data_IF_880467288030
#
_entry.id   IF_880467288030
#
_cell.length_a   1.000
_cell.length_b   1.000
_cell.length_c   1.000
_cell.angle_alpha   90.00
_cell.angle_beta   90.00
_cell.angle_gamma   90.00
#
_symmetry.space_group_name_H-M   'P 1'
#
loop_
_entity.id
_entity.type
_entity.pdbx_description
1 polymer ?
#
# COMPACT_ATOMS: atom_id res chain seq x y z
N UNK A 1 14.29 -11.66 1.65
CA UNK A 1 13.34 -11.18 1.46
C UNK A 1 12.32 -11.42 2.58
N UNK A 2 11.66 -12.19 3.29
CA UNK A 2 10.93 -11.27 4.54
C UNK A 2 11.39 -12.42 5.93
N UNK A 3 12.22 -13.26 5.31
CA UNK A 3 13.01 -13.81 6.53
C UNK A 3 11.86 -13.87 7.54
N UNK A 4 11.26 -14.80 8.05
CA UNK A 4 10.47 -15.38 9.13
C UNK A 4 8.82 -14.27 9.64
N UNK A 5 9.53 -12.99 8.75
CA UNK A 5 8.75 -11.71 9.23
C UNK A 5 6.98 -11.85 9.11
N UNK A 6 6.10 -11.40 9.80
CA UNK A 6 5.12 -11.62 9.66
C UNK A 6 4.13 -12.97 9.76
N UNK A 7 3.01 -13.35 9.12
CA UNK A 7 2.35 -14.37 10.02
C UNK A 7 1.70 -15.09 8.14
N UNK A 8 1.81 -16.42 8.24
CA UNK A 8 0.84 -17.04 6.62
C UNK A 8 -0.17 -17.00 7.24
N UNK A 9 -1.39 -16.55 6.13
CA UNK A 9 -3.15 -16.90 5.89
C UNK A 9 -3.07 -16.62 4.64
N UNK A 10 -4.35 -17.71 4.56
CA UNK A 10 -4.45 -17.94 3.02
C UNK A 10 -3.84 -17.96 1.90
N UNK A 11 -2.58 -18.73 2.50
CA UNK A 11 -1.65 -18.72 1.62
C UNK A 11 -0.64 -17.68 1.13
N UNK A 12 -0.68 -16.76 1.75
CA UNK A 12 0.45 -16.02 1.69
C UNK A 12 0.93 -15.05 3.17
N UNK A 13 2.10 -14.48 2.77
CA UNK A 13 2.46 -14.23 4.15
C UNK A 13 1.80 -12.55 4.25
N UNK A 14 1.94 -12.36 5.88
CA UNK A 14 0.92 -11.20 5.95
C UNK A 14 2.23 -10.54 7.16
N UNK A 15 2.12 -9.29 6.55
CA UNK A 15 3.59 -8.35 7.73
C UNK A 15 2.25 -7.27 8.78
N UNK A 16 2.48 -6.97 9.91
CA UNK A 16 2.40 -5.89 10.54
C UNK A 16 2.33 -4.63 9.95
N UNK A 17 1.65 -3.61 10.27
CA UNK A 17 2.13 -2.07 9.58
C UNK A 17 3.99 -1.85 9.72
N UNK A 18 4.24 -2.42 11.08
CA UNK A 18 5.51 -1.86 11.19
C UNK A 18 6.77 -2.71 10.82
N UNK A 19 6.10 -4.32 10.85
CA UNK A 19 7.21 -5.15 10.03
C UNK A 19 7.67 -4.45 8.58
N UNK A 20 6.25 -4.19 7.71
CA UNK A 20 6.21 -3.75 6.69
C UNK A 20 6.84 -2.59 6.20
N UNK A 21 6.74 -1.36 7.33
CA UNK A 21 7.66 -0.06 7.51
C UNK A 21 8.79 -0.45 7.60
N UNK A 22 9.08 -1.28 8.53
CA UNK A 22 10.84 -1.90 8.29
C UNK A 22 11.31 -2.56 6.92
N UNK A 23 10.70 -2.92 6.30
CA UNK A 23 11.09 -4.00 4.92
C UNK A 23 11.46 -2.72 4.08
N UNK A 24 10.46 -1.35 3.88
CA UNK A 24 10.77 -0.65 3.20
C UNK A 24 10.83 0.20 3.23
N UNK A 25 11.81 0.96 4.58
CA UNK A 25 12.47 1.46 5.27
C UNK A 25 13.61 1.16 5.07
N UNK A 26 14.13 -0.20 5.38
CA UNK A 26 15.25 -0.68 5.67
C UNK A 26 16.00 -1.45 4.65
N UNK A 27 15.06 -2.03 3.89
CA UNK A 27 15.44 -2.85 2.41
C UNK A 27 15.26 -2.65 1.18
N UNK A 28 15.12 -3.29 0.26
CA UNK A 28 14.56 -3.02 -1.07
C UNK A 28 13.26 -3.15 -1.04
N UNK A 29 12.76 -3.24 -0.31
CA UNK A 29 10.74 -3.62 -0.45
C UNK A 29 10.33 -2.52 -1.18
N UNK A 30 9.41 -2.97 -1.72
CA UNK A 30 8.48 -1.73 -2.78
C UNK A 30 6.57 -1.97 -2.49
N UNK A 31 6.13 -1.01 -1.63
CA UNK A 31 4.47 -1.06 -0.88
C UNK A 31 3.86 -0.58 -2.84
N UNK A 32 3.33 -1.74 -2.70
CA UNK A 32 2.41 -1.24 -4.02
C UNK A 32 0.82 -1.18 -3.13
N UNK A 33 0.40 0.10 -3.92
CA UNK A 33 -0.85 0.56 -3.15
C UNK A 33 -1.37 0.01 -4.08
N UNK A 34 -2.51 -0.57 -3.97
CA UNK A 34 -3.76 -1.14 -5.14
C UNK A 34 -4.81 -0.57 -4.84
N UNK A 35 -5.23 0.42 -3.70
CA UNK A 35 -6.15 1.15 -3.81
C UNK A 35 -6.68 1.75 -5.24
N UNK A 36 -8.26 1.83 -5.20
CA UNK A 36 -8.33 2.93 -6.87
C UNK A 36 -8.12 3.91 -6.46
N UNK A 37 -7.98 5.04 -7.48
CA UNK A 37 -7.69 6.52 -7.12
C UNK A 37 -8.44 7.33 -6.34
N UNK A 38 -9.83 6.81 -6.99
CA UNK A 38 -10.71 7.43 -5.95
C UNK A 38 -10.73 7.66 -4.41
N UNK A 39 -9.99 6.49 -4.31
CA UNK A 39 -9.81 6.17 -2.74
C UNK A 39 -8.53 6.03 -1.68
N UNK A 40 -7.69 6.67 -2.81
CA UNK A 40 -6.09 6.71 -2.17
C UNK A 40 -6.40 8.46 -1.72
N UNK A 41 -7.34 9.93 -1.93
CA UNK A 41 -7.59 10.87 -1.51
C UNK A 41 -5.98 11.36 -1.23
N UNK A 42 -5.88 12.18 0.18
CA UNK A 42 -4.63 12.52 0.14
C UNK A 42 -3.61 11.90 1.07
N UNK A 43 -4.33 10.92 1.34
CA UNK A 43 -2.96 10.10 2.01
C UNK A 43 -2.53 9.41 1.45
N UNK A 44 -0.78 9.35 1.36
CA UNK A 44 -0.20 8.23 0.84
C UNK A 44 0.94 7.29 2.12
N UNK A 45 1.22 6.37 1.56
CA UNK A 45 2.48 5.96 2.07
C UNK A 45 3.37 6.61 2.00
N UNK A 46 4.43 7.36 3.06
CA UNK A 46 5.55 7.67 2.90
C UNK A 46 6.34 6.97 3.08
N UNK A 47 6.85 6.33 2.08
CA UNK A 47 8.20 5.56 1.99
C UNK A 47 9.10 5.34 1.18
N UNK A 48 10.11 5.06 0.54
CA UNK A 48 11.32 5.26 0.40
C UNK A 48 11.03 4.84 -1.33
N UNK A 49 9.83 3.76 -1.58
CA UNK A 49 9.97 3.07 -2.87
C UNK A 49 7.94 2.51 -2.72
N UNK A 50 7.51 3.09 -3.65
CA UNK A 50 5.67 3.09 -3.58
C UNK A 50 5.52 3.41 -5.09
N UNK A 51 4.70 2.42 -5.32
CA UNK A 51 4.07 2.26 -6.29
C UNK A 51 2.45 2.28 -6.69
N UNK A 52 1.65 3.10 -7.25
CA UNK A 52 0.31 2.75 -7.19
C UNK A 52 0.02 1.61 -8.89
N UNK A 53 -0.40 1.21 -7.92
CA UNK A 53 -1.20 0.35 -9.38
C UNK A 53 -2.37 -0.50 -8.87
N UNK A 54 -3.75 0.43 -9.19
CA UNK A 54 -5.08 0.03 -8.93
C UNK A 54 -5.30 -1.24 -8.90
N UNK A 55 -6.24 -2.08 -8.33
CA UNK A 55 -6.58 -3.60 -8.09
C UNK A 55 -7.24 -3.57 -10.39
N UNK A 56 -8.34 -2.34 -9.95
CA UNK A 56 -8.91 -2.65 -11.64
C UNK A 56 -7.84 -2.61 -12.95
N UNK A 57 -6.37 -1.80 -12.79
CA UNK A 57 -5.31 -1.89 -13.59
C UNK A 57 -4.26 -2.84 -13.28
N UNK A 58 -4.41 -3.98 -12.65
CA UNK A 58 -3.63 -5.01 -12.12
C UNK A 58 -3.34 -5.71 -13.70
N UNK A 59 -4.09 -6.04 -14.71
CA UNK A 59 -4.19 -7.15 -15.58
C UNK A 59 -3.31 -6.58 -16.40
N UNK A 60 -2.75 -5.06 -16.23
CA UNK A 60 -2.42 -3.94 -17.38
C UNK A 60 -0.54 -3.95 -16.83
N UNK A 61 -0.62 -3.50 -15.33
CA UNK A 61 0.32 -2.91 -14.99
C UNK A 61 1.03 -4.31 -14.32
N UNK A 62 1.12 -5.35 -13.89
CA UNK A 62 1.59 -6.54 -13.30
C UNK A 62 3.13 -6.54 -14.01
N UNK A 63 2.97 -6.25 -15.32
CA UNK A 63 3.91 -6.59 -16.14
C UNK A 63 5.34 -5.46 -15.43
N UNK A 64 5.41 -4.60 -15.08
CA UNK A 64 6.23 -3.77 -14.89
C UNK A 64 6.12 -3.54 -13.12
N UNK A 65 6.11 -4.88 -12.55
CA UNK A 65 6.13 -5.13 -11.16
C UNK A 65 7.51 -6.03 -11.31
N UNK A 66 8.75 -5.88 -9.94
CA UNK A 66 9.84 -6.73 -10.04
C UNK A 66 9.28 -8.02 -9.62
N UNK A 67 10.23 -9.02 -10.20
CA UNK A 67 10.26 -9.97 -9.43
C UNK A 67 11.13 -10.50 -8.64
N UNK A 68 11.69 -9.62 -8.50
CA UNK A 68 13.41 -9.67 -7.57
C UNK A 68 13.24 -9.23 -6.58
N UNK A 69 12.42 -7.82 -6.19
CA UNK A 69 12.42 -7.31 -5.29
C UNK A 69 11.49 -7.50 -4.15
N UNK A 70 11.01 -7.39 -2.97
CA UNK A 70 9.99 -7.75 -2.23
C UNK A 70 8.82 -6.74 -2.17
N UNK A 71 7.63 -7.12 -3.03
CA UNK A 71 6.32 -6.51 -2.94
C UNK A 71 5.59 -6.50 -1.59
N UNK A 72 5.27 -4.99 -1.23
CA UNK A 72 4.02 -5.48 -0.08
C UNK A 72 2.90 -4.86 -0.52
N UNK A 73 1.96 -5.68 -0.74
CA UNK A 73 0.59 -5.61 -0.99
C UNK A 73 -0.28 -4.58 -0.42
N UNK A 74 -0.76 -3.21 -0.66
CA UNK A 74 -1.50 -2.45 0.63
C UNK A 74 -2.72 -1.94 -0.42
N UNK A 75 -3.46 -1.66 0.66
CA UNK A 75 -4.28 -1.31 0.46
C UNK A 75 -5.29 -0.60 1.52
N UNK A 76 -6.78 -0.74 1.57
CA UNK A 76 -7.67 -0.07 2.79
C UNK A 76 -7.33 -0.52 3.99
N UNK A 77 -7.85 -1.95 3.95
CA UNK A 77 -8.04 -2.71 5.21
C UNK A 77 -7.65 -3.65 5.46
N UNK A 78 -6.82 -4.37 3.98
CA UNK A 78 -5.94 -5.70 3.93
C UNK A 78 -6.76 -6.37 3.18
N UNK A 79 -7.66 -6.17 2.96
CA UNK A 79 -8.82 -7.23 2.43
C UNK A 79 -8.96 -7.47 0.64
N UNK A 80 -8.56 -6.31 -0.44
CA UNK A 80 -8.95 -6.56 -1.72
C UNK A 80 -7.16 -7.00 -2.08
N UNK A 81 -6.20 -6.88 -0.91
CA UNK A 81 -5.27 -6.94 -1.53
C UNK A 81 -4.76 -8.26 -2.07
N UNK A 82 -6.13 -9.31 -0.85
CA UNK A 82 -5.68 -10.95 -1.35
C UNK A 82 -5.83 -11.44 -2.64
N UNK A 83 -6.96 -10.39 -3.30
CA UNK A 83 -7.36 -11.21 -4.66
C UNK A 83 -5.85 -10.64 -5.46
N UNK A 84 -5.22 -9.68 -5.14
CA UNK A 84 -3.80 -8.86 -6.05
C UNK A 84 -2.75 -9.97 -5.82
N UNK A 85 -2.83 -10.10 -4.50
CA UNK A 85 -1.67 -11.48 -4.28
C UNK A 85 -2.22 -12.86 -5.16
N UNK A 86 -3.18 -13.25 -5.03
CA UNK A 86 -3.62 -14.04 -5.91
C UNK A 86 -3.14 -14.62 -7.38
N UNK A 87 -3.64 -12.92 -7.97
CA UNK A 87 -3.01 -13.22 -9.27
C UNK A 87 -2.14 -12.39 -9.37
N UNK A 88 -1.06 -11.91 -8.36
CA UNK A 88 0.34 -12.02 -8.80
C UNK A 88 1.11 -13.49 -8.59
N UNK A 89 0.25 -14.13 -7.89
CA UNK A 89 1.08 -15.54 -7.29
C UNK A 89 1.26 -16.35 -8.88
N UNK A 90 0.03 -16.15 -9.33
CA UNK A 90 -0.54 -17.28 -10.17
C UNK A 90 0.60 -16.87 -12.08
N UNK A 91 0.97 -14.88 -11.42
CA UNK A 91 1.80 -14.93 -12.68
C UNK A 91 3.28 -15.01 -12.24
N UNK A 92 3.89 -15.78 -11.19
CA UNK A 92 5.18 -16.33 -10.66
C UNK A 92 5.12 -15.51 -9.64
N UNK A 93 5.13 -14.30 -9.08
CA UNK A 93 5.66 -13.50 -8.19
C UNK A 93 5.40 -14.34 -6.91
N UNK A 94 6.27 -14.43 -6.40
CA UNK A 94 6.81 -15.50 -5.11
C UNK A 94 7.34 -14.14 -4.04
N UNK A 95 7.97 -13.00 -3.99
CA UNK A 95 8.53 -12.54 -3.06
C UNK A 95 7.38 -11.58 -2.62
N UNK A 96 6.17 -12.06 -1.71
CA UNK A 96 5.34 -10.92 -2.25
C UNK A 96 4.72 -11.20 -0.66
N UNK A 97 3.90 -10.15 -0.01
CA UNK A 97 3.31 -10.03 1.20
C UNK A 97 1.64 -9.19 1.42
N UNK A 98 1.11 -9.29 1.75
CA UNK A 98 0.03 -8.59 2.02
C UNK A 98 -0.01 -7.91 3.40
N UNK A 99 0.17 -6.28 3.62
CA UNK A 99 -0.05 -5.13 4.64
C UNK A 99 -0.92 -5.48 5.16
N UNK A 100 -0.80 -6.22 6.02
CA UNK A 100 -2.18 -6.64 7.24
C UNK A 100 -3.26 -5.48 7.60
N UNK A 101 -4.18 -5.11 7.59
CA UNK A 101 -4.76 -4.52 8.42
C UNK A 101 -4.95 -3.00 7.50
N UNK A 102 -4.08 -2.67 6.43
CA UNK A 102 -3.90 -1.78 4.86
C UNK A 102 -3.46 -0.31 5.43
N UNK A 103 -4.07 0.59 5.07
CA UNK A 103 -3.36 1.81 5.40
C UNK A 103 -3.90 2.33 6.82
N UNK A 104 -5.19 1.94 7.14
CA UNK A 104 -5.73 2.29 8.20
C UNK A 104 -5.03 1.47 9.66
N UNK A 105 -4.77 0.55 9.67
CA UNK A 105 -3.96 -0.26 10.58
C UNK A 105 -1.88 0.73 10.63
N UNK A 106 -2.27 1.52 9.51
CA UNK A 106 -0.76 1.91 9.49
C UNK A 106 -0.95 2.63 10.00
N UNK A 107 -1.78 3.66 9.74
CA UNK A 107 -2.30 5.00 10.33
C UNK A 107 -2.49 4.80 11.53
N UNK A 108 -2.78 3.65 12.55
CA UNK A 108 -3.29 3.80 13.60
C UNK A 108 -2.25 3.77 14.40
N UNK A 109 -0.95 2.79 13.68
CA UNK A 109 0.34 2.78 14.61
C UNK A 109 1.44 3.92 14.74
N UNK A 110 0.61 4.62 14.04
CA UNK A 110 1.58 6.55 13.80
C UNK A 110 2.47 6.19 12.69
N UNK A 111 2.37 5.28 11.81
CA UNK A 111 4.02 4.86 10.79
C UNK A 111 3.66 6.45 9.35
N UNK A 112 4.51 6.30 9.36
CA UNK A 112 4.59 7.47 8.11
C UNK A 112 3.71 7.57 6.87
N UNK A 113 2.76 8.92 7.03
CA UNK A 113 2.34 9.04 5.72
C UNK A 113 2.65 10.26 5.35
N UNK A 114 2.11 10.70 4.40
CA UNK A 114 2.26 12.17 3.13
C UNK A 114 1.15 12.05 2.94
N UNK A 115 0.35 13.52 3.52
CA UNK A 115 -0.99 14.42 3.07
C UNK A 115 -0.88 15.44 2.29
N UNK A 116 -1.70 15.44 1.23
CA UNK A 116 -1.59 15.86 0.15
C UNK A 116 -2.59 17.38 0.87
N UNK A 117 -2.35 18.40 0.88
CA UNK A 117 -3.57 18.73 1.40
C UNK A 117 -4.41 19.79 0.21
N UNK A 118 -3.67 19.87 -1.02
CA UNK A 118 -4.00 20.41 -2.19
C UNK A 118 -5.25 19.39 -2.62
N UNK A 119 -4.92 18.16 -2.48
CA UNK A 119 -5.48 17.39 -2.83
C UNK A 119 -6.96 17.16 -2.22
N UNK A 120 -6.96 17.26 -1.05
CA UNK A 120 -8.06 17.58 0.42
C UNK A 120 -8.78 18.76 -0.17
N UNK A 121 -8.13 19.65 -0.78
CA UNK A 121 -8.70 20.97 -0.86
C UNK A 121 -9.83 21.19 -1.91
N UNK A 122 -9.06 20.18 -2.85
CA UNK A 122 -9.99 20.38 -4.42
C UNK A 122 -10.60 18.73 -4.72
N UNK A 123 -10.96 18.12 -3.47
CA UNK A 123 -11.49 16.98 -3.57
C UNK A 123 -12.95 17.31 -3.15
N UNK A 124 -12.80 18.03 -2.08
CA UNK A 124 -13.58 18.42 -1.13
C UNK A 124 -14.21 19.73 -1.51
N UNK A 125 -15.37 19.83 -0.95
CA UNK A 125 -16.19 21.25 -1.87
C UNK A 125 -15.27 22.44 -1.09
N UNK A 126 -14.83 22.96 -1.87
CA UNK A 126 -13.74 24.02 -1.48
C UNK A 126 -14.48 25.15 -0.75
N UNK A 127 -15.88 24.73 -0.74
CA UNK A 127 -16.14 26.11 -0.09
C UNK A 127 -16.14 25.52 1.50
N UNK A 128 -15.75 24.70 1.70
CA UNK A 128 -15.17 24.65 3.49
C UNK A 128 -13.87 25.36 3.45
N UNK A 129 -13.40 25.93 2.39
CA UNK A 129 -12.02 25.94 2.65
C UNK A 129 -11.88 26.97 3.55
N UNK A 130 -11.81 27.18 4.41
CA UNK A 130 -11.63 27.42 4.79
C UNK A 130 -10.51 27.49 5.61
N UNK A 131 -9.63 27.43 5.41
CA UNK A 131 -8.69 27.25 5.41
C UNK A 131 -7.93 26.58 6.69
N UNK A 132 -8.44 26.50 7.37
CA UNK A 132 -8.40 26.13 7.68
C UNK A 132 -7.20 25.69 7.77
N UNK A 133 -6.55 25.47 7.78
CA UNK A 133 -5.96 25.00 7.78
C UNK A 133 -5.62 24.93 7.89
N UNK A 134 -5.37 25.21 8.45
CA UNK A 134 -4.98 23.92 8.55
C UNK A 134 -4.24 23.93 8.54
N UNK A 135 -2.99 23.98 8.81
CA UNK A 135 -2.33 23.70 8.18
C UNK A 135 -1.37 24.11 8.47
#
# INVERSE_FOLDING_TARGET
>A
MFNNKGFMSSGFRNLSPREAYAEAAESTAIIVDVREERLIGYKNFDVPRLIHLPKSKIEQGYVNLSHEQPLIIADSVGLRSHEVIEFLQAKGFTNIANLAGGIVEWEKDGLPLKIDLSEQLSGSCVCQLRPRNRK
#
